data_IF_685455592760
#
_entry.id   IF_685455592760
#
_cell.length_a   1.000
_cell.length_b   1.000
_cell.length_c   1.000
_cell.angle_alpha   90.00
_cell.angle_beta   90.00
_cell.angle_gamma   90.00
#
_symmetry.space_group_name_H-M   'P 1'
#
loop_
_entity.id
_entity.type
_entity.pdbx_description
1 polymer ?
#
# COMPACT_ATOMS: atom_id res chain seq x y z
N UNK A 1 -31.59 18.46 -8.78
CA UNK A 1 -29.93 19.05 -8.52
C UNK A 1 -29.03 18.18 -7.08
N UNK A 2 -29.94 18.01 -6.30
CA UNK A 2 -29.24 17.05 -5.23
C UNK A 2 -28.86 15.59 -5.57
N UNK A 3 -29.65 14.95 -6.62
CA UNK A 3 -29.88 13.70 -7.18
C UNK A 3 -29.10 13.71 -8.26
N UNK A 4 -28.48 15.01 -8.85
CA UNK A 4 -27.28 15.10 -10.04
C UNK A 4 -25.83 14.89 -9.50
N UNK A 5 -26.04 15.71 -8.23
CA UNK A 5 -24.71 15.51 -7.36
C UNK A 5 -23.99 13.86 -6.92
N UNK A 6 -25.18 13.64 -6.82
CA UNK A 6 -25.06 12.14 -6.09
C UNK A 6 -24.61 10.96 -7.37
N UNK A 7 -25.35 11.33 -8.48
CA UNK A 7 -25.36 10.67 -9.68
C UNK A 7 -23.45 10.93 -10.00
N UNK A 8 -23.38 12.11 -9.99
CA UNK A 8 -21.44 12.71 -10.28
C UNK A 8 -20.66 12.00 -9.24
N UNK A 9 -21.48 11.52 -8.10
CA UNK A 9 -19.96 10.98 -6.95
C UNK A 9 -20.28 9.63 -7.56
N UNK A 10 -21.12 8.86 -7.79
CA UNK A 10 -21.26 7.61 -7.86
C UNK A 10 -20.25 7.02 -9.26
N UNK A 11 -20.38 8.19 -10.91
CA UNK A 11 -19.78 8.03 -11.57
C UNK A 11 -18.17 8.48 -11.33
N UNK A 12 -17.98 9.49 -10.73
CA UNK A 12 -16.45 9.51 -10.17
C UNK A 12 -15.67 8.71 -9.61
N UNK A 13 -16.41 8.07 -8.49
CA UNK A 13 -16.06 6.56 -7.58
C UNK A 13 -15.89 5.01 -8.48
N UNK A 14 -16.77 5.41 -9.51
CA UNK A 14 -16.24 4.50 -10.59
C UNK A 14 -15.09 4.57 -11.63
N UNK A 15 -15.03 5.51 -12.10
CA UNK A 15 -14.09 6.06 -12.89
C UNK A 15 -13.11 6.35 -12.44
N UNK A 16 -12.65 6.26 -11.03
CA UNK A 16 -11.20 6.98 -10.31
C UNK A 16 -11.32 5.55 -10.01
N UNK A 17 -11.93 4.44 -9.56
CA UNK A 17 -11.85 3.21 -8.94
C UNK A 17 -11.32 2.60 -10.22
N UNK A 18 -11.40 2.50 -10.98
CA UNK A 18 -10.89 1.69 -12.44
C UNK A 18 -9.65 1.97 -12.68
N UNK A 19 -9.52 3.76 -13.21
CA UNK A 19 -8.46 3.97 -13.23
C UNK A 19 -7.24 3.60 -12.22
N UNK A 20 -7.35 3.42 -10.38
CA UNK A 20 -6.65 3.59 -10.13
C UNK A 20 -6.06 2.15 -9.61
N UNK A 21 -7.45 0.66 -9.75
CA UNK A 21 -6.75 -0.40 -10.22
C UNK A 21 -6.08 -0.56 -10.89
N UNK A 22 -5.96 0.11 -12.12
CA UNK A 22 -5.32 -0.50 -13.31
C UNK A 22 -3.86 -0.17 -13.23
N UNK A 23 -4.05 1.17 -12.40
CA UNK A 23 -2.54 1.67 -12.47
C UNK A 23 -1.78 0.92 -11.16
N UNK A 24 -2.71 0.66 -10.55
CA UNK A 24 -2.52 -0.12 -8.83
C UNK A 24 -1.76 -1.26 -9.21
N UNK A 25 -2.91 -2.32 -9.97
CA UNK A 25 -2.00 -3.75 -10.66
C UNK A 25 -0.91 -3.75 -10.65
N UNK A 26 -0.70 -2.97 -12.11
CA UNK A 26 0.78 -2.76 -12.58
C UNK A 26 1.87 -2.10 -12.01
N UNK A 27 1.51 -1.39 -10.93
CA UNK A 27 2.48 -0.85 -9.86
C UNK A 27 2.90 -1.66 -9.20
N UNK A 28 2.37 -2.30 -7.95
CA UNK A 28 2.51 -3.01 -7.62
C UNK A 28 3.11 -4.54 -7.56
N UNK A 29 2.97 -4.87 -8.48
CA UNK A 29 2.99 -6.05 -9.78
C UNK A 29 4.38 -5.82 -9.76
N UNK A 30 4.80 -4.36 -10.04
CA UNK A 30 6.32 -4.06 -11.04
C UNK A 30 7.27 -4.17 -9.85
N UNK A 31 6.66 -3.19 -8.62
CA UNK A 31 6.99 -3.32 -7.37
C UNK A 31 7.82 -4.70 -6.60
N UNK A 32 6.58 -5.52 -6.74
CA UNK A 32 7.04 -7.16 -5.82
C UNK A 32 8.49 -7.34 -6.79
N UNK A 33 8.28 -7.49 -8.65
CA UNK A 33 9.32 -7.85 -9.16
C UNK A 33 10.47 -7.39 -8.78
N UNK A 34 10.55 -6.09 -9.25
CA UNK A 34 11.73 -5.39 -8.31
C UNK A 34 12.22 -5.60 -7.00
N UNK A 35 12.01 -5.77 -6.22
CA UNK A 35 12.05 -6.22 -5.15
C UNK A 35 12.70 -7.58 -4.49
N UNK A 36 12.04 -8.45 -5.12
CA UNK A 36 12.40 -9.83 -5.10
C UNK A 36 13.22 -10.60 -6.30
N UNK A 37 13.21 -9.60 -7.69
CA UNK A 37 14.33 -10.58 -8.56
C UNK A 37 15.58 -9.53 -8.83
N UNK A 38 15.75 -8.49 -7.83
CA UNK A 38 16.98 -7.69 -8.15
C UNK A 38 17.63 -8.37 -6.83
N UNK A 39 18.86 -8.98 -6.68
CA UNK A 39 20.57 -9.07 -5.99
C UNK A 39 20.24 -8.27 -5.10
N UNK A 40 20.16 -6.99 -5.74
CA UNK A 40 20.34 -5.80 -4.64
C UNK A 40 19.66 -5.17 -3.64
N UNK A 41 18.19 -6.10 -3.91
CA UNK A 41 16.95 -5.82 -2.91
C UNK A 41 16.69 -6.94 -2.21
N UNK A 42 16.89 -8.26 -2.75
CA UNK A 42 16.79 -9.27 -2.19
C UNK A 42 16.63 -9.34 -0.46
N UNK A 43 18.07 -9.46 -0.53
CA UNK A 43 18.64 -9.75 1.00
C UNK A 43 18.40 -8.66 1.99
N UNK A 44 18.07 -7.15 1.46
CA UNK A 44 17.49 -6.20 2.20
C UNK A 44 16.13 -5.84 3.06
N UNK A 45 16.47 -5.48 4.32
CA UNK A 45 15.09 -5.52 5.25
C UNK A 45 14.11 -4.24 4.65
N UNK A 46 14.27 -3.11 4.23
CA UNK A 46 13.53 -1.75 3.84
C UNK A 46 12.53 -2.76 2.46
N UNK A 47 13.26 -3.11 1.55
CA UNK A 47 13.23 -3.88 0.61
C UNK A 47 12.01 -4.84 0.84
N UNK A 48 12.15 -5.49 2.33
CA UNK A 48 11.15 -7.22 2.06
C UNK A 48 9.84 -6.20 2.62
N UNK A 49 10.34 -5.18 3.53
CA UNK A 49 8.89 -4.36 3.67
C UNK A 49 8.39 -3.64 3.11
N UNK A 50 8.87 -3.07 1.73
CA UNK A 50 7.95 -2.71 0.89
C UNK A 50 7.20 -3.46 -0.12
N UNK A 51 8.15 -4.66 -0.01
CA UNK A 51 7.40 -5.68 -1.06
C UNK A 51 6.39 -6.41 0.00
N UNK A 52 6.48 -6.64 1.10
CA UNK A 52 5.14 -7.48 2.01
C UNK A 52 3.45 -5.96 1.67
N UNK A 53 4.30 -4.73 1.90
CA UNK A 53 3.61 -3.32 1.71
C UNK A 53 2.46 -3.37 0.25
N UNK A 54 3.87 -3.62 -1.14
CA UNK A 54 3.10 -3.87 -2.48
C UNK A 54 2.02 -5.09 -2.84
N UNK A 55 2.32 -6.17 -2.00
CA UNK A 55 1.34 -7.25 -1.69
C UNK A 55 -0.01 -7.03 -1.43
N UNK A 56 0.23 -6.27 -0.06
CA UNK A 56 -1.14 -5.74 0.49
C UNK A 56 -1.49 -5.07 0.12
N UNK A 57 -1.07 -4.04 -0.59
CA UNK A 57 -1.68 -3.14 -1.23
C UNK A 57 -2.58 -3.99 -2.61
N UNK A 58 -1.73 -4.12 -3.61
CA UNK A 58 -2.32 -5.46 -4.50
C UNK A 58 -3.64 -6.06 -4.07
N UNK A 59 -3.53 -6.69 -2.75
CA UNK A 59 -4.79 -7.22 -2.37
C UNK A 59 -5.91 -6.35 -2.27
N UNK A 60 -5.44 -5.36 -1.61
CA UNK A 60 -6.79 -3.81 -1.10
C UNK A 60 -7.33 -3.38 -2.41
N UNK A 61 -6.64 -3.31 -3.69
CA UNK A 61 -7.54 -2.78 -4.88
C UNK A 61 -7.75 -4.33 -5.59
N UNK A 62 -7.42 -5.53 -5.49
CA UNK A 62 -9.24 -6.23 -5.45
C UNK A 62 -9.96 -6.15 -4.96
N UNK A 63 -9.80 -5.81 -3.99
CA UNK A 63 -11.42 -5.84 -2.89
C UNK A 63 -11.81 -4.63 -3.29
N UNK A 64 -11.02 -3.59 -3.46
CA UNK A 64 -11.72 -2.38 -4.10
C UNK A 64 -12.51 -2.26 -5.46
N UNK A 65 -12.25 -3.17 -6.24
CA UNK A 65 -12.87 -3.27 -7.81
C UNK A 65 -13.78 -4.70 -7.50
N UNK A 66 -13.92 -5.47 -6.34
CA UNK A 66 -14.60 -6.52 -6.43
C UNK A 66 -15.79 -6.04 -5.73
N UNK A 67 -15.79 -4.70 -4.80
CA UNK A 67 -16.96 -4.04 -4.22
C UNK A 67 -17.52 -3.25 -5.60
N UNK A 68 -16.87 -2.54 -6.30
CA UNK A 68 -17.10 -1.34 -7.73
C UNK A 68 -18.08 -2.26 -8.45
N UNK A 69 -17.60 -3.09 -9.31
CA UNK A 69 -18.56 -4.30 -10.16
C UNK A 69 -19.91 -4.76 -9.44
N UNK A 70 -19.67 -5.13 -7.69
CA UNK A 70 -20.66 -5.92 -7.31
C UNK A 70 -21.91 -4.66 -7.46
N UNK A 71 -21.73 -3.20 -7.34
CA UNK A 71 -22.53 -2.34 -7.15
C UNK A 71 -22.72 -1.41 -8.72
N UNK A 72 -22.38 -2.06 -9.71
CA UNK A 72 -22.40 -1.72 -10.78
C UNK A 72 -23.13 -3.12 -11.27
N UNK A 73 -23.13 -4.38 -10.87
CA UNK A 73 -24.17 -5.29 -11.45
C UNK A 73 -25.54 -5.48 -11.70
N UNK A 74 -25.51 -5.10 -9.61
CA UNK A 74 -26.54 -5.10 -8.81
C UNK A 74 -27.55 -3.50 -8.87
N UNK A 75 -26.98 -2.77 -9.47
CA UNK A 75 -28.39 -1.49 -9.07
C UNK A 75 -27.64 -0.86 -7.71
N UNK A 76 -27.65 -1.36 -6.60
CA UNK A 76 -27.34 -1.07 -5.53
C UNK A 76 -26.09 -1.57 -4.50
N UNK A 77 -26.03 -1.24 -3.32
CA UNK A 77 -24.88 -1.88 -2.69
C UNK A 77 -25.03 -3.33 -2.21
N UNK A 78 -24.48 -4.25 -2.79
CA UNK A 78 -24.59 -5.66 -2.63
C UNK A 78 -23.68 -5.99 -0.80
N UNK A 79 -23.60 -5.46 -0.35
CA UNK A 79 -23.13 -5.11 1.22
C UNK A 79 -25.06 -5.18 2.19
N UNK A 80 -25.79 -4.67 1.05
CA UNK A 80 -27.39 -4.94 1.75
C UNK A 80 -28.07 -6.40 1.33
N UNK A 81 -27.37 -7.35 0.29
CA UNK A 81 -28.09 -8.98 0.05
C UNK A 81 -27.04 -9.83 1.17
N UNK A 82 -25.93 -9.67 1.38
CA UNK A 82 -25.13 -10.63 1.91
C UNK A 82 -24.23 -9.96 3.42
N UNK A 83 -25.12 -10.99 4.37
CA UNK A 83 -24.64 -10.70 5.84
C UNK A 83 -22.96 -11.01 6.05
N UNK A 84 -22.92 -12.20 4.71
CA UNK A 84 -21.58 -12.84 4.63
C UNK A 84 -20.40 -11.66 4.11
N UNK A 85 -21.04 -11.09 3.37
CA UNK A 85 -19.92 -10.34 2.38
C UNK A 85 -19.97 -8.84 2.75
N UNK A 86 -21.01 -8.52 3.66
CA UNK A 86 -21.16 -7.13 4.63
C UNK A 86 -20.05 -7.29 5.64
N UNK A 87 -20.34 -8.24 6.50
CA UNK A 87 -18.70 -8.54 7.55
C UNK A 87 -17.30 -8.61 6.48
N UNK A 88 -16.68 -9.38 5.75
CA UNK A 88 -15.89 -9.92 4.65
C UNK A 88 -15.42 -8.07 4.36
N UNK A 89 -16.35 -7.98 3.86
CA UNK A 89 -15.67 -6.77 3.06
C UNK A 89 -15.18 -5.46 4.37
N UNK A 90 -15.78 -5.31 5.36
CA UNK A 90 -15.20 -4.11 6.42
C UNK A 90 -14.33 -4.82 7.38
N UNK A 91 -14.37 -6.56 7.39
CA UNK A 91 -12.84 -7.25 7.96
C UNK A 91 -11.83 -6.89 6.78
N UNK A 92 -12.07 -7.59 5.84
CA UNK A 92 -10.74 -7.27 5.17
C UNK A 92 -10.10 -5.87 4.91
N UNK A 93 -10.92 -5.01 4.38
CA UNK A 93 -10.47 -3.93 4.29
C UNK A 93 -9.51 -3.22 5.73
N UNK A 94 -9.97 -3.36 6.81
CA UNK A 94 -9.62 -3.00 7.78
C UNK A 94 -8.09 -3.77 7.83
N UNK A 95 -7.89 -4.79 7.80
CA UNK A 95 -6.70 -5.81 8.00
C UNK A 95 -5.65 -4.85 6.77
N UNK A 96 -6.05 -5.48 5.26
CA UNK A 96 -5.43 -4.45 4.76
C UNK A 96 -4.99 -2.80 4.92
N UNK A 97 -5.49 -2.04 4.67
CA UNK A 97 -5.34 -0.79 5.31
C UNK A 97 -4.37 -0.41 6.53
N UNK A 98 -4.66 -1.13 7.58
CA UNK A 98 -3.79 -1.44 8.86
C UNK A 98 -2.58 -1.81 8.54
N UNK A 99 -2.33 -3.13 7.76
CA UNK A 99 -1.50 -3.62 7.85
C UNK A 99 -0.05 -3.13 6.88
N UNK A 100 -0.95 -2.05 5.69
CA UNK A 100 -0.32 -1.12 4.82
C UNK A 100 0.37 0.20 5.65
N UNK A 101 -0.34 0.91 6.58
CA UNK A 101 0.03 1.65 7.05
C UNK A 101 0.94 1.50 8.20
N UNK A 102 0.75 0.43 8.88
CA UNK A 102 1.96 0.79 9.83
C UNK A 102 3.00 -0.22 9.22
N UNK A 103 2.98 -1.15 8.13
CA UNK A 103 4.34 -1.29 7.45
C UNK A 103 4.80 -0.64 6.44
N UNK A 104 4.54 0.80 6.75
CA UNK A 104 5.17 1.67 6.15
C UNK A 104 5.80 2.78 7.35
N UNK A 105 4.99 2.51 8.16
CA UNK A 105 5.66 3.06 10.11
C UNK A 105 6.95 2.13 10.00
N UNK A 106 6.94 0.69 10.20
CA UNK A 106 7.62 0.08 10.33
C UNK A 106 9.07 -0.15 9.38
N UNK A 107 8.81 0.47 7.95
CA UNK A 107 9.71 0.65 7.24
C UNK A 107 10.46 2.08 7.56
N UNK A 108 9.76 3.34 7.83
CA UNK A 108 10.47 3.84 8.11
C UNK A 108 11.13 4.10 9.33
N UNK A 109 10.70 3.12 10.57
CA UNK A 109 11.32 2.73 11.93
C UNK A 109 12.89 1.85 11.46
N UNK A 110 12.85 1.42 10.88
CA UNK A 110 13.70 0.37 9.97
C UNK A 110 15.14 1.21 9.60
N UNK A 111 14.10 2.05 8.67
CA UNK A 111 15.31 3.08 7.82
C UNK A 111 15.79 4.24 8.87
N UNK A 112 15.15 4.54 10.11
CA UNK A 112 16.30 5.49 10.98
C UNK A 112 17.21 4.75 11.69
N UNK A 113 16.73 3.21 12.03
CA UNK A 113 17.99 2.54 12.68
C UNK A 113 19.20 1.76 12.13
N UNK A 114 18.71 1.92 10.72
CA UNK A 114 19.48 1.31 9.68
C UNK A 114 20.66 2.54 9.20
N UNK A 115 20.14 3.86 9.33
CA UNK A 115 21.31 4.98 8.83
C UNK A 115 21.91 5.65 10.11
N UNK A 116 21.51 5.37 11.22
CA UNK A 116 22.05 5.49 12.65
C UNK A 116 23.35 5.98 12.45
N UNK A 117 24.25 6.48 13.43
CA UNK A 117 25.63 6.38 13.54
C UNK A 117 25.93 5.24 14.79
N UNK A 118 25.19 5.38 15.56
CA UNK A 118 25.85 4.09 16.58
C UNK A 118 25.52 2.69 16.01
N UNK A 119 26.61 2.31 15.59
CA UNK A 119 27.03 0.89 15.55
C UNK A 119 25.60 -0.10 15.79
N UNK A 120 25.65 -0.10 17.67
CA UNK A 120 24.88 -1.19 18.07
C UNK A 120 23.23 -0.77 17.88
N UNK A 121 22.78 0.32 17.62
CA UNK A 121 21.16 0.27 17.03
C UNK A 121 21.31 0.01 15.18
N UNK A 122 22.44 0.12 14.36
CA UNK A 122 22.03 -0.59 12.90
C UNK A 122 22.32 -2.07 13.17
N UNK A 123 23.18 -2.42 14.04
CA UNK A 123 22.94 -4.55 14.57
C UNK A 123 21.65 -4.74 14.68
N UNK A 124 20.61 -3.84 15.72
CA UNK A 124 19.68 -4.84 16.38
C UNK A 124 18.66 -4.96 15.04
N UNK A 125 18.34 -4.29 13.97
CA UNK A 125 18.06 -4.58 13.13
C UNK A 125 18.31 -5.62 12.22
N UNK A 126 17.68 -7.07 12.13
CA UNK A 126 18.20 -7.82 11.27
C UNK A 126 16.86 -8.24 10.49
N UNK A 127 17.25 -8.94 9.28
CA UNK A 127 16.22 -9.49 8.39
C UNK A 127 15.09 -10.33 9.11
N UNK A 128 15.67 -11.21 10.33
CA UNK A 128 14.79 -12.21 10.75
C UNK A 128 13.84 -11.56 11.89
N UNK A 129 14.43 -10.06 12.75
CA UNK A 129 13.00 -9.37 13.39
C UNK A 129 12.22 -8.50 12.36
N UNK A 130 12.62 -8.47 11.09
CA UNK A 130 11.83 -7.70 10.12
C UNK A 130 10.46 -8.33 10.10
N UNK A 131 10.89 -10.10 9.61
CA UNK A 131 10.39 -10.71 9.41
C UNK A 131 9.20 -11.23 10.81
N UNK A 132 9.53 -10.86 11.89
CA UNK A 132 9.03 -11.64 13.05
C UNK A 132 8.25 -10.74 13.57
N UNK A 133 8.37 -8.94 13.57
CA UNK A 133 7.66 -7.84 13.12
C UNK A 133 6.44 -7.73 12.56
N UNK A 134 6.65 -7.52 11.52
CA UNK A 134 6.01 -8.04 10.14
C UNK A 134 4.57 -9.33 10.77
N UNK A 135 4.98 -10.24 10.83
CA UNK A 135 4.07 -11.65 10.96
C UNK A 135 3.23 -10.85 12.06
N UNK A 136 3.94 -10.51 13.37
CA UNK A 136 3.17 -9.79 14.64
C UNK A 136 2.50 -8.56 14.15
N UNK A 137 2.43 -8.01 13.54
CA UNK A 137 1.63 -7.03 12.69
C UNK A 137 0.55 -7.12 12.45
N UNK A 138 0.82 -7.91 11.46
CA UNK A 138 -0.32 -9.11 10.40
C UNK A 138 -1.22 -9.46 11.43
N UNK A 139 -0.67 -10.59 12.25
CA UNK A 139 -1.73 -10.86 13.50
C UNK A 139 -2.70 -10.65 14.29
N UNK A 140 -1.94 -9.39 14.59
CA UNK A 140 -2.83 -8.13 15.17
C UNK A 140 -3.52 -7.09 14.49
N UNK A 141 -3.64 -7.49 13.20
CA UNK A 141 -4.83 -6.62 12.18
C UNK A 141 -5.50 -7.69 12.00
N UNK A 142 -5.20 -8.52 11.85
CA UNK A 142 -6.63 -9.87 11.37
C UNK A 142 -7.29 -9.84 12.78
N UNK A 143 -6.73 -9.84 13.75
CA UNK A 143 -7.59 -10.08 15.17
C UNK A 143 -8.18 -8.79 15.33
N UNK A 144 -7.84 -7.93 15.23
CA UNK A 144 -8.56 -6.32 14.90
C UNK A 144 -9.57 -6.62 13.71
N UNK A 145 -9.11 -6.61 12.74
CA UNK A 145 -10.09 -7.17 11.45
C UNK A 145 -11.33 -7.95 11.97
N UNK A 146 -11.25 -9.23 12.51
CA UNK A 146 -12.51 -9.95 12.87
C UNK A 146 -13.18 -9.51 13.96
N UNK A 147 -12.56 -9.01 15.08
CA UNK A 147 -13.46 -8.26 15.72
C UNK A 147 -14.70 -6.96 14.87
N UNK A 148 -13.70 -6.35 14.26
CA UNK A 148 -14.40 -5.55 13.70
C UNK A 148 -15.65 -6.23 12.84
N UNK A 149 -15.51 -7.12 12.10
CA UNK A 149 -16.66 -8.11 11.49
C UNK A 149 -18.25 -8.50 12.44
N UNK A 150 -17.51 -8.73 13.41
CA UNK A 150 -18.28 -9.26 14.56
C UNK A 150 -19.36 -8.22 14.51
N UNK A 151 -19.20 -7.11 14.73
CA UNK A 151 -19.94 -5.90 14.38
C UNK A 151 -20.85 -5.40 13.54
N UNK A 152 -20.99 -5.77 12.40
CA UNK A 152 -21.55 -5.38 11.16
C UNK A 152 -22.26 -6.51 11.31
N UNK A 153 -23.75 -5.55 10.82
CA UNK A 153 -24.84 -6.22 10.33
C UNK A 153 -25.45 -5.04 9.48
N UNK A 154 -27.08 -5.99 8.84
CA UNK A 154 -27.81 -5.42 7.67
C UNK A 154 -28.71 -4.57 8.43
N UNK A 155 -29.11 -3.59 8.57
CA UNK A 155 -30.25 -2.64 8.66
C UNK A 155 -31.05 -2.44 7.33
N UNK A 156 -32.20 -2.96 7.74
CA UNK A 156 -32.91 -2.64 6.47
C UNK A 156 -33.05 -1.25 5.60
N UNK A 157 -33.29 -0.45 6.35
CA UNK A 157 -33.11 1.27 5.62
C UNK A 157 -31.85 1.72 5.65
N UNK A 158 -30.98 1.08 6.11
CA UNK A 158 -29.23 1.89 6.32
C UNK A 158 -27.81 0.83 5.67
N UNK A 159 -28.46 -0.06 5.43
CA UNK A 159 -27.81 -0.98 4.91
C UNK A 159 -26.60 -1.76 5.64
N UNK A 160 -25.52 -2.06 5.58
CA UNK A 160 -24.47 -2.93 6.19
C UNK A 160 -23.79 -2.01 7.26
N UNK A 161 -23.94 -1.77 8.52
CA UNK A 161 -23.55 -0.83 10.00
C UNK A 161 -23.02 -1.30 10.40
N UNK A 162 -22.66 -0.70 11.79
CA UNK A 162 -22.20 -1.03 12.75
C UNK A 162 -23.33 -1.52 13.72
N UNK A 163 -23.75 -2.44 14.07
CA UNK A 163 -24.48 -2.88 15.25
C UNK A 163 -24.46 -2.31 16.78
N UNK A 164 -23.17 -2.77 16.82
CA UNK A 164 -23.18 -2.18 18.28
C UNK A 164 -22.01 -0.75 18.28
N UNK A 165 -23.02 0.09 19.42
CA UNK A 165 -22.76 1.26 19.54
C UNK A 165 -21.39 1.91 20.51
N UNK A 166 -21.33 1.28 21.26
CA UNK A 166 -19.51 1.39 21.75
C UNK A 166 -18.45 0.98 20.46
N UNK A 167 -18.64 0.07 19.92
CA UNK A 167 -17.95 -0.22 18.60
C UNK A 167 -17.54 1.13 17.70
N UNK A 168 -19.01 1.38 17.11
CA UNK A 168 -19.48 2.81 16.34
C UNK A 168 -18.76 3.88 16.77
N UNK A 169 -18.84 3.71 18.64
CA UNK A 169 -17.88 5.22 19.17
C UNK A 169 -16.58 5.21 19.06
N UNK A 170 -15.86 3.44 19.06
CA UNK A 170 -14.80 2.93 18.72
C UNK A 170 -13.78 3.63 17.64
N UNK A 171 -14.92 3.00 16.40
CA UNK A 171 -14.51 3.26 15.09
C UNK A 171 -14.53 4.60 14.85
N UNK A 172 -15.18 5.77 15.28
CA UNK A 172 -15.67 7.07 14.92
C UNK A 172 -14.36 7.84 15.76
N UNK A 173 -14.12 7.47 16.94
CA UNK A 173 -13.32 8.67 17.99
C UNK A 173 -11.77 8.11 17.88
N UNK A 174 -11.39 6.91 17.95
CA UNK A 174 -10.43 6.09 18.17
C UNK A 174 -9.39 5.95 16.73
N UNK A 175 -10.45 4.93 16.02
CA UNK A 175 -9.96 3.97 14.69
C UNK A 175 -9.46 5.15 13.65
N UNK A 176 -10.55 6.08 13.00
CA UNK A 176 -10.24 7.01 11.86
C UNK A 176 -9.52 7.65 12.02
N UNK A 177 -9.16 8.65 13.65
CA UNK A 177 -8.68 9.70 14.15
C UNK A 177 -7.08 9.06 14.18
N UNK A 178 -6.58 8.34 14.92
CA UNK A 178 -5.61 7.93 15.19
C UNK A 178 -5.30 6.70 14.66
N UNK A 179 -5.48 5.43 14.67
CA UNK A 179 -4.70 4.56 14.24
C UNK A 179 -5.00 4.40 12.94
N UNK A 180 -6.30 4.74 11.98
CA UNK A 180 -5.86 4.92 10.47
C UNK A 180 -5.61 6.38 10.20
N UNK A 181 -5.38 7.28 10.80
CA UNK A 181 -4.90 8.25 10.00
C UNK A 181 -3.54 9.07 10.93
N UNK A 182 -3.91 10.07 12.18
CA UNK A 182 -2.87 10.49 12.74
C UNK A 182 -1.49 9.51 13.09
N UNK A 183 -1.35 8.76 13.52
CA UNK A 183 -0.61 7.32 14.34
C UNK A 183 0.52 7.90 13.28
N UNK A 184 0.04 6.95 12.09
CA UNK A 184 0.33 6.56 11.22
C UNK A 184 1.62 7.59 10.31
N UNK A 185 0.78 8.28 10.07
CA UNK A 185 1.46 10.05 9.10
C UNK A 185 2.20 10.58 10.43
N UNK A 186 2.23 10.64 11.72
CA UNK A 186 3.29 11.22 12.60
C UNK A 186 4.10 10.31 13.01
N UNK A 187 4.27 8.96 13.32
CA UNK A 187 5.63 8.02 13.09
C UNK A 187 6.28 8.23 11.82
N UNK A 188 5.34 7.95 10.83
CA UNK A 188 6.17 8.12 9.26
C UNK A 188 6.62 8.85 8.69
N UNK A 189 6.29 10.15 9.36
CA UNK A 189 7.02 11.70 9.20
C UNK A 189 8.05 11.92 9.85
N UNK A 190 8.12 11.63 10.82
CA UNK A 190 9.34 11.93 12.10
C UNK A 190 10.38 10.82 11.62
N UNK A 191 10.10 9.38 11.78
CA UNK A 191 11.14 8.77 11.31
C UNK A 191 12.02 8.44 9.96
N UNK A 192 10.45 8.97 9.26
CA UNK A 192 11.80 9.38 7.93
C UNK A 192 12.48 10.56 7.92
N UNK A 193 11.97 11.73 8.36
CA UNK A 193 12.85 12.96 8.42
C UNK A 193 14.06 12.52 9.28
N UNK A 194 13.77 11.77 10.49
CA UNK A 194 15.31 11.63 10.74
C UNK A 194 16.16 10.74 10.44
N UNK A 195 15.47 9.87 9.56
CA UNK A 195 16.46 8.94 8.91
C UNK A 195 17.25 9.67 7.61
N UNK A 196 16.71 10.56 7.11
CA UNK A 196 16.82 11.51 5.84
C UNK A 196 18.43 12.34 6.94
N UNK A 197 18.31 13.07 7.99
CA UNK A 197 18.98 13.66 8.23
C UNK A 197 20.45 12.70 9.21
N UNK A 198 20.26 11.76 9.51
CA UNK A 198 21.21 10.49 9.65
C UNK A 198 21.64 9.80 8.52
N UNK A 199 21.07 9.86 7.52
CA UNK A 199 21.95 9.64 5.53
C UNK A 199 22.70 10.93 5.15
N UNK A 200 22.47 12.32 5.57
CA UNK A 200 23.21 13.15 5.63
C UNK A 200 24.55 13.60 5.74
N UNK A 201 23.60 12.86 7.22
CA UNK A 201 25.52 12.83 7.96
C UNK A 201 26.35 11.83 7.87
N UNK A 202 25.79 10.78 7.16
CA UNK A 202 27.44 9.64 6.76
C UNK A 202 27.40 10.05 5.38
N UNK A 203 27.36 11.22 5.40
CA UNK A 203 28.32 11.51 3.57
C UNK A 203 29.52 11.32 4.43
N UNK A 204 30.13 11.90 5.76
CA UNK A 204 31.49 12.41 6.17
C UNK A 204 31.76 10.93 6.17
N UNK A 205 31.53 9.81 6.22
CA UNK A 205 31.87 8.12 7.23
C UNK A 205 32.96 7.47 5.86
N UNK A 206 33.60 6.62 5.76
CA UNK A 206 33.96 5.67 5.93
C UNK A 206 33.24 4.47 5.18
N UNK A 207 32.19 4.21 4.84
CA UNK A 207 31.60 2.86 4.64
C UNK A 207 31.22 2.74 2.73
N UNK A 208 31.79 1.39 2.71
CA UNK A 208 31.34 0.85 1.40
C UNK A 208 30.31 1.68 0.61
N UNK A 209 30.93 2.31 -0.75
CA UNK A 209 30.07 3.38 -1.41
C UNK A 209 28.71 2.46 -2.31
N UNK A 210 28.72 1.53 -1.98
CA UNK A 210 27.48 0.53 -2.53
C UNK A 210 26.91 0.20 -1.66
N UNK A 211 27.14 0.52 -0.32
CA UNK A 211 25.60 0.68 0.94
C UNK A 211 25.46 1.53 1.33
N UNK A 212 26.18 2.55 1.03
CA UNK A 212 25.95 4.30 1.16
C UNK A 212 25.00 4.74 0.15
N UNK A 213 25.10 4.35 -1.29
CA UNK A 213 24.58 4.73 -2.54
C UNK A 213 23.27 4.07 -2.00
N UNK A 214 23.04 2.45 -1.79
CA UNK A 214 21.76 2.14 -1.27
C UNK A 214 20.60 2.49 -0.23
N UNK A 215 21.11 2.80 1.00
CA UNK A 215 20.63 3.28 1.81
C UNK A 215 20.27 4.65 1.87
N UNK A 216 21.07 5.57 0.60
CA UNK A 216 20.61 7.17 0.59
C UNK A 216 19.23 6.77 -0.46
N UNK A 217 18.95 5.51 -1.57
CA UNK A 217 18.04 5.78 -2.26
C UNK A 217 16.75 5.22 -1.62
N UNK A 218 17.38 4.11 -0.55
CA UNK A 218 15.87 3.51 0.45
C UNK A 218 15.30 4.63 0.95
N UNK A 219 16.37 5.14 1.76
CA UNK A 219 15.81 7.00 2.68
C UNK A 219 15.18 7.76 1.61
N UNK A 220 15.58 8.09 0.49
CA UNK A 220 14.83 9.27 -0.48
C UNK A 220 13.14 8.35 -1.03
N UNK A 221 13.31 6.97 -0.90
CA UNK A 221 11.99 6.80 -1.44
C UNK A 221 11.05 6.34 0.03
N UNK A 222 11.22 6.14 0.95
CA UNK A 222 11.02 6.33 2.32
C UNK A 222 10.02 7.40 2.79
N UNK A 223 11.19 8.74 2.89
CA UNK A 223 10.94 10.05 2.60
C UNK A 223 9.79 10.31 1.56
N UNK A 224 9.69 10.17 0.59
CA UNK A 224 8.68 10.58 -0.39
C UNK A 224 7.30 9.62 -0.36
N UNK A 225 7.84 8.59 -0.21
CA UNK A 225 6.46 7.87 1.19
C UNK A 225 5.47 8.27 2.00
N UNK A 226 6.35 9.11 2.73
CA UNK A 226 5.97 9.59 3.90
C UNK A 226 5.07 10.91 3.05
N UNK A 227 5.95 11.67 2.72
CA UNK A 227 4.94 13.20 2.33
C UNK A 227 3.85 12.69 1.48
N UNK A 228 4.04 11.74 0.57
CA UNK A 228 2.44 11.02 -0.17
C UNK A 228 1.46 10.61 0.95
N UNK A 229 1.67 9.75 1.79
CA UNK A 229 1.11 9.53 2.76
C UNK A 229 0.77 10.55 3.68
N UNK A 230 1.08 11.81 4.10
CA UNK A 230 0.21 13.20 4.77
C UNK A 230 -0.51 13.57 3.97
N UNK A 231 -0.13 14.20 2.58
CA UNK A 231 -0.94 14.46 1.58
C UNK A 231 -1.68 13.61 1.21
N UNK A 232 -1.93 12.78 0.99
CA UNK A 232 -3.10 11.94 0.27
C UNK A 232 -4.23 11.35 1.40
N UNK A 233 -3.71 11.01 3.01
CA UNK A 233 -3.86 10.46 4.05
C UNK A 233 -4.75 11.87 4.78
N UNK A 234 -4.20 13.24 5.28
CA UNK A 234 -4.83 13.64 5.75
C UNK A 234 -6.15 14.77 5.53
N UNK A 235 -6.79 14.51 4.43
CA UNK A 235 -7.81 15.27 3.72
C UNK A 235 -8.76 14.10 4.24
N UNK A 236 -8.81 12.84 4.20
CA UNK A 236 -9.72 12.30 4.63
C UNK A 236 -9.44 12.20 6.14
N UNK A 237 -8.55 11.49 6.91
CA UNK A 237 -8.82 11.73 8.09
C UNK A 237 -9.74 12.77 8.64
N UNK A 238 -9.32 14.31 8.07
CA UNK A 238 -9.41 15.16 8.68
C UNK A 238 -11.28 15.44 8.44
N UNK A 239 -12.00 15.12 7.21
CA UNK A 239 -12.96 14.63 6.91
C UNK A 239 -14.05 14.14 7.62
N UNK A 240 -13.54 12.34 7.92
CA UNK A 240 -13.74 11.98 8.63
C UNK A 240 -13.79 12.19 10.20
N UNK A 241 -13.29 12.73 10.90
CA UNK A 241 -13.56 13.54 11.93
C UNK A 241 -14.02 14.65 12.00
N UNK A 242 -14.12 15.36 10.64
CA UNK A 242 -15.56 16.44 10.78
C UNK A 242 -16.81 15.86 10.35
N UNK A 243 -17.14 15.19 9.76
CA UNK A 243 -18.46 14.10 9.39
C UNK A 243 -18.85 13.03 10.99
N UNK A 244 -17.97 12.85 11.20
CA UNK A 244 -18.68 12.34 12.67
C UNK A 244 -18.79 13.34 14.51
N UNK A 245 -17.86 14.32 14.09
CA UNK A 245 -18.33 15.53 15.01
C UNK A 245 -19.97 16.06 14.55
N UNK A 246 -20.25 16.28 13.25
CA UNK A 246 -21.36 17.26 12.62
C UNK A 246 -21.70 15.92 11.54
N UNK A 247 -22.74 15.08 12.13
CA UNK A 247 -23.65 13.80 10.83
C UNK A 247 -24.43 14.80 10.23
N UNK A 248 -24.06 14.52 8.83
CA UNK A 248 -25.25 15.31 7.92
C UNK A 248 -26.04 14.30 7.90
N UNK A 249 -27.55 14.69 8.13
CA UNK A 249 -28.96 13.59 7.88
C UNK A 249 -29.63 13.54 6.59
N UNK A 250 -29.77 12.33 6.17
CA UNK A 250 -30.25 11.99 5.26
C UNK A 250 -31.73 13.10 4.27
N UNK A 251 -32.34 13.76 5.34
CA UNK A 251 -33.27 14.44 5.13
C UNK A 251 -33.38 15.84 4.46
N UNK A 252 -31.39 16.01 4.32
CA UNK A 252 -30.78 17.16 3.81
C UNK A 252 -30.14 16.74 2.71
N UNK A 253 -31.02 16.35 1.97
CA UNK A 253 -30.70 15.52 0.60
C UNK A 253 -29.56 16.65 0.17
N UNK A 254 -29.34 17.92 0.00
CA UNK A 254 -28.14 18.89 -0.85
C UNK A 254 -26.88 18.45 -0.18
N UNK A 255 -26.91 18.82 1.78
CA UNK A 255 -25.49 18.42 2.37
C UNK A 255 -25.19 17.05 2.04
N UNK A 256 -26.31 16.26 2.06
CA UNK A 256 -25.90 14.56 2.00
C UNK A 256 -25.52 14.24 0.23
N UNK A 257 -25.23 14.70 -0.59
CA UNK A 257 -25.18 14.70 -2.15
C UNK A 257 -23.63 15.15 -2.13
N UNK A 258 -23.73 16.28 -1.10
CA UNK A 258 -22.19 17.21 -1.11
C UNK A 258 -21.42 15.80 -0.34
N UNK A 259 -21.69 15.63 0.42
CA UNK A 259 -21.09 14.81 1.73
C UNK A 259 -20.41 13.61 0.98
N UNK A 260 -21.35 13.00 0.28
CA UNK A 260 -20.81 11.83 -0.85
C UNK A 260 -19.84 12.15 -1.70
N UNK A 261 -20.36 13.06 -2.63
CA UNK A 261 -18.97 13.99 -3.46
C UNK A 261 -17.54 13.56 -2.93
N UNK A 262 -17.52 14.81 -1.52
CA UNK A 262 -16.20 14.75 -0.61
C UNK A 262 -15.57 13.58 -0.30
N UNK A 263 -16.37 12.39 -0.22
CA UNK A 263 -16.29 11.21 0.59
C UNK A 263 -15.42 10.00 -0.78
N UNK A 264 -16.09 10.62 -2.10
CA UNK A 264 -15.69 9.78 -3.43
C UNK A 264 -14.07 10.46 -3.45
N UNK A 265 -13.95 11.93 -3.21
CA UNK A 265 -12.98 12.42 -3.28
C UNK A 265 -11.25 12.38 -2.84
N UNK A 266 -11.71 12.04 -1.75
CA UNK A 266 -10.68 12.23 -0.69
C UNK A 266 -10.64 10.71 -0.44
N UNK A 267 -11.68 9.62 -0.50
CA UNK A 267 -11.46 8.40 -0.72
C UNK A 267 -10.67 7.91 -2.09
N UNK A 268 -10.45 8.44 -2.97
CA UNK A 268 -9.69 8.14 -4.27
C UNK A 268 -8.32 8.85 -3.77
N UNK A 269 -8.28 9.84 -3.12
CA UNK A 269 -6.95 10.08 -3.08
C UNK A 269 -6.54 9.38 -1.72
N UNK A 270 -6.37 8.64 -1.13
CA UNK A 270 -6.45 7.22 -0.06
C UNK A 270 -5.51 6.07 -1.31
N UNK A 271 -6.76 6.06 -2.18
CA UNK A 271 -6.57 4.90 -3.43
C UNK A 271 -5.35 5.50 -3.73
N UNK A 272 -5.05 6.42 -4.01
CA UNK A 272 -3.51 6.93 -4.90
C UNK A 272 -2.86 6.23 -3.76
N UNK A 273 -2.63 6.47 -2.71
CA UNK A 273 -1.59 5.83 -1.97
C UNK A 273 -1.14 4.61 -2.00
N UNK A 274 -2.51 3.63 -1.97
CA UNK A 274 -2.21 2.56 -2.39
C UNK A 274 -1.25 1.98 -3.94
N UNK A 275 -1.55 2.96 -4.78
CA UNK A 275 -1.86 2.55 -6.11
C UNK A 275 0.08 3.08 -6.76
N UNK A 276 -0.08 4.52 -6.66
CA UNK A 276 1.04 5.13 -6.97
C UNK A 276 2.96 5.38 -7.11
N UNK A 277 2.58 4.34 -5.85
CA UNK A 277 4.18 4.35 -4.80
C UNK A 277 5.01 3.61 -6.56
N UNK A 278 4.92 2.56 -7.00
CA UNK A 278 6.16 2.62 -8.05
C UNK A 278 6.60 3.66 -9.28
N UNK A 279 5.33 4.43 -9.71
CA UNK A 279 5.37 5.40 -10.50
C UNK A 279 6.18 6.64 -9.99
N UNK A 280 5.60 7.15 -8.74
CA UNK A 280 6.78 7.39 -7.70
C UNK A 280 7.95 7.18 -7.84
N UNK A 281 8.37 6.47 -7.28
CA UNK A 281 9.90 6.01 -7.42
C UNK A 281 9.83 5.92 -9.08
N UNK A 282 9.41 5.68 -9.93
CA UNK A 282 10.34 6.30 -11.13
C UNK A 282 10.25 7.25 -11.65
N UNK A 283 9.52 8.14 -11.08
CA UNK A 283 9.71 9.69 -11.49
C UNK A 283 11.00 10.13 -10.51
N UNK A 284 11.24 9.88 -9.48
CA UNK A 284 11.48 10.53 -8.53
C UNK A 284 12.90 10.16 -8.28
N UNK A 285 13.38 8.40 -9.09
CA UNK A 285 14.30 7.89 -8.77
C UNK A 285 14.88 7.52 -9.77
N UNK A 286 16.02 8.40 -10.22
CA UNK A 286 17.10 8.30 -11.71
C UNK A 286 17.15 6.19 -11.56
N UNK A 287 18.07 6.03 -10.11
CA UNK A 287 18.41 5.34 -10.26
C UNK A 287 17.37 4.06 -10.13
N UNK A 288 16.15 4.15 -9.16
CA UNK A 288 15.08 3.47 -9.59
C UNK A 288 14.93 2.58 -11.27
N UNK A 289 14.82 3.76 -12.05
CA UNK A 289 14.62 3.87 -13.60
C UNK A 289 15.65 2.93 -14.17
N UNK A 290 16.45 2.91 -13.43
CA UNK A 290 17.96 2.33 -14.10
C UNK A 290 17.60 0.65 -13.76
N UNK A 291 17.50 0.43 -12.63
CA UNK A 291 17.03 -0.98 -11.86
C UNK A 291 16.08 -1.32 -12.76
N UNK A 292 14.62 -0.61 -13.19
CA UNK A 292 13.57 -0.82 -13.83
C UNK A 292 14.29 -1.74 -15.40
N UNK A 293 15.04 -0.28 -15.51
CA UNK A 293 15.16 -0.86 -17.53
C UNK A 293 16.03 -1.90 -17.34
N UNK A 294 17.47 -2.06 -16.39
CA UNK A 294 18.60 -3.48 -16.28
C UNK A 294 17.09 -4.76 -16.43
N UNK A 295 15.94 -4.88 -15.11
CA UNK A 295 15.06 -5.50 -15.18
C UNK A 295 14.38 -6.13 -16.37
N UNK A 296 13.19 -5.06 -17.11
CA UNK A 296 13.00 -5.05 -18.34
C UNK A 296 13.38 -5.62 -19.44
N UNK A 297 14.77 -5.02 -19.34
CA UNK A 297 15.50 -5.10 -20.50
C UNK A 297 16.36 -6.48 -20.55
N UNK A 298 17.11 -6.15 -19.82
CA UNK A 298 18.26 -7.43 -19.52
C UNK A 298 18.02 -8.95 -19.45
N UNK A 299 16.85 -8.93 -18.36
CA UNK A 299 16.43 -10.01 -18.41
C UNK A 299 15.12 -10.59 -19.25
N UNK A 300 14.42 -9.66 -19.30
CA UNK A 300 13.36 -10.25 -20.51
C UNK A 300 14.54 -10.39 -21.85
N UNK A 301 15.17 -10.03 -22.53
CA UNK A 301 16.54 -10.03 -23.32
C UNK A 301 16.49 -11.64 -23.09
N UNK A 302 17.64 -11.61 -22.18
CA UNK A 302 18.32 -12.79 -21.91
C UNK A 302 16.99 -13.80 -21.74
N UNK A 303 15.79 -13.77 -21.46
CA UNK A 303 14.75 -15.40 -21.51
C UNK A 303 14.43 -15.21 -22.82
N UNK A 304 14.50 -14.11 -23.80
CA UNK A 304 13.97 -14.30 -24.78
C UNK A 304 14.73 -15.19 -26.06
N UNK A 305 16.08 -15.17 -25.75
CA UNK A 305 17.39 -15.70 -26.49
C UNK A 305 17.21 -16.49 -25.73
N UNK A 306 17.04 -17.00 -24.50
CA UNK A 306 17.48 -18.42 -24.14
C UNK A 306 15.92 -19.16 -24.82
N UNK A 307 14.64 -18.84 -24.71
CA UNK A 307 13.71 -19.44 -25.55
C UNK A 307 14.12 -19.35 -27.18
N UNK A 308 14.46 -18.69 -27.86
CA UNK A 308 15.05 -19.02 -29.18
C UNK A 308 15.95 -19.60 -28.97
N UNK A 309 16.87 -20.00 -27.98
CA UNK A 309 17.87 -21.36 -28.35
C UNK A 309 17.47 -22.00 -28.22
N UNK A 310 16.37 -22.52 -27.21
CA UNK A 310 15.60 -23.73 -26.89
C UNK A 310 14.71 -23.71 -28.54
N UNK A 311 14.26 -23.03 -28.97
CA UNK A 311 13.00 -23.27 -29.98
C UNK A 311 14.51 -23.55 -31.11
N UNK A 312 15.62 -23.46 -31.28
CA UNK A 312 16.05 -23.78 -32.42
C UNK A 312 17.53 -24.78 -31.98
N UNK A 313 17.67 -24.94 -31.23
CA UNK A 313 18.05 -26.28 -29.97
C UNK A 313 17.64 -27.61 -29.88
N UNK A 314 16.30 -27.90 -30.50
CA UNK A 314 15.01 -29.06 -30.50
C UNK A 314 16.06 -30.16 -31.35
N UNK A 315 17.60 -29.58 -31.52
CA UNK A 315 18.09 -30.76 -32.54
C UNK A 315 19.36 -30.87 -32.22
N UNK A 316 19.72 -30.64 -30.86
CA UNK A 316 21.02 -30.61 -29.72
C UNK A 316 20.58 -30.26 -28.47
N UNK A 317 20.46 -31.36 -27.40
CA UNK A 317 20.55 -31.33 -25.91
C UNK A 317 21.16 -31.31 -25.27
N UNK A 318 22.55 -30.79 -25.14
CA UNK A 318 23.80 -30.80 -24.38
C UNK A 318 23.83 -28.79 -24.16
N UNK A 319 23.60 -28.38 -25.15
CA UNK A 319 23.72 -26.74 -25.09
C UNK A 319 22.88 -26.65 -24.29
N UNK A 320 21.86 -26.72 -23.85
CA UNK A 320 20.88 -26.32 -23.28
C UNK A 320 20.96 -25.79 -21.81
N UNK A 321 21.79 -27.05 -21.11
CA UNK A 321 22.20 -27.21 -19.87
C UNK A 321 23.17 -25.66 -19.63
N UNK A 322 24.68 -26.00 -20.55
CA UNK A 322 25.25 -25.13 -19.87
C UNK A 322 24.69 -23.75 -19.89
N UNK A 323 23.89 -22.94 -21.02
CA UNK A 323 23.64 -21.87 -20.54
C UNK A 323 22.51 -21.38 -19.49
N UNK A 324 21.58 -22.68 -18.91
CA UNK A 324 21.49 -22.44 -17.88
C UNK A 324 21.77 -22.47 -16.12
N UNK A 325 23.12 -22.77 -16.47
CA UNK A 325 24.04 -22.68 -15.40
C UNK A 325 24.80 -20.83 -15.50
N UNK A 326 24.75 -20.76 -16.45
CA UNK A 326 24.96 -18.89 -16.24
C UNK A 326 24.05 -18.12 -16.03
N UNK A 327 22.82 -18.88 -16.45
CA UNK A 327 21.67 -17.77 -15.76
C UNK A 327 21.03 -17.80 -14.32
N UNK A 328 21.55 -18.62 -13.60
CA UNK A 328 21.37 -18.83 -12.41
C UNK A 328 22.58 -18.32 -11.73
N UNK A 329 24.01 -17.83 -12.31
CA UNK A 329 24.63 -17.31 -11.60
C UNK A 329 25.05 -15.36 -12.49
N UNK A 330 23.94 -14.89 -12.86
CA UNK A 330 23.42 -13.59 -13.16
C UNK A 330 22.44 -13.02 -12.29
#
# INVERSE_FOLDING_TARGET
MSTDILKLAKQYSLYSGCILFTFGFIGNILNILVFTQLKLFRDNRTAFYLTVESINNFIYQFQTISVTILTLTYGDDATERSLGWCKFRYMLSQILVLTSYYTLCLIAIDQFFSTNHQFRLRQMCTIKLARYITFISICIWIAHGILSGCFYDIQGSLGCVISNPVWQQYISSFFYPVLGGLLPIAITSLFSLLAFHNVRRIVRRQIPIVRRRLDQQLTAMVLIRAVIAACFMSPFTIYRIYITKFPVSQNQSMQYAIARLIQSVFLSLINIHFSASFYIFLILSSRFRRQVRFLLVKKCWQRLKYLFHLNNNQINPENAEAFRTDLELA
#
